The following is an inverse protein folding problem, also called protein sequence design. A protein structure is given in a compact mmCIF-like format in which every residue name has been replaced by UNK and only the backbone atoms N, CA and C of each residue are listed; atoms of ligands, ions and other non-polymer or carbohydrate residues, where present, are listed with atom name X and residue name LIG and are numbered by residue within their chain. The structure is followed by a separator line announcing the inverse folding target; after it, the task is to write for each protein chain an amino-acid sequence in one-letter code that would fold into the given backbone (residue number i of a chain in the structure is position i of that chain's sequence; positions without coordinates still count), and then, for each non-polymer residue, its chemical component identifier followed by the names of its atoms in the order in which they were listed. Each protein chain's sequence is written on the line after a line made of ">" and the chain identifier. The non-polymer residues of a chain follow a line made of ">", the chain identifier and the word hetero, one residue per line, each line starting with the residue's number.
data_IF_895319758081
#
_entry.id   IF_895319758081
#
_cell.length_a   1.000
_cell.length_b   1.000
_cell.length_c   1.000
_cell.angle_alpha   90.00
_cell.angle_beta   90.00
_cell.angle_gamma   90.00
#
_symmetry.space_group_name_H-M   'P 1'
#
loop_
_entity.id
_entity.type
_entity.pdbx_description
1 polymer ?
#
# COMPACT_ATOMS: atom_id res chain seq x y z
N UNK A 1 11.38 -19.13 -10.51
CA UNK A 1 10.79 -17.82 -10.73
C UNK A 1 10.56 -16.63 -9.65
N UNK A 2 11.47 -15.91 -9.07
CA UNK A 2 10.50 -15.38 -8.29
C UNK A 2 10.04 -14.10 -8.48
N UNK A 3 10.09 -13.40 -7.40
CA UNK A 3 8.99 -12.01 -7.33
C UNK A 3 9.53 -11.24 -8.00
N UNK A 4 10.65 -11.19 -8.31
CA UNK A 4 11.93 -9.87 -8.57
C UNK A 4 11.95 -10.41 -10.09
N UNK A 5 11.98 -11.76 -10.74
CA UNK A 5 12.07 -12.15 -12.10
C UNK A 5 10.44 -11.91 -12.73
N UNK A 6 9.68 -12.12 -12.12
CA UNK A 6 8.36 -12.00 -12.27
C UNK A 6 8.00 -10.44 -12.71
N UNK A 7 8.37 -9.79 -11.79
CA UNK A 7 8.20 -8.41 -11.44
C UNK A 7 8.95 -7.62 -13.08
N UNK A 8 9.97 -8.20 -13.11
CA UNK A 8 11.23 -7.83 -14.27
C UNK A 8 10.47 -7.85 -15.85
N UNK A 9 9.53 -9.82 -15.77
CA UNK A 9 8.65 -9.74 -17.02
C UNK A 9 7.97 -8.91 -17.26
N UNK A 10 6.62 -8.51 -16.14
CA UNK A 10 5.66 -7.83 -16.03
C UNK A 10 5.30 -6.36 -16.47
N UNK A 11 6.84 -5.75 -16.25
CA UNK A 11 7.23 -4.60 -16.65
C UNK A 11 7.60 -4.54 -17.91
N UNK A 12 8.53 -5.26 -18.42
CA UNK A 12 8.50 -5.53 -20.07
C UNK A 12 7.42 -5.42 -21.02
N UNK A 13 6.11 -5.89 -20.14
CA UNK A 13 5.18 -6.09 -21.30
C UNK A 13 4.73 -4.19 -21.26
N UNK A 14 3.64 -4.20 -22.40
CA UNK A 14 2.68 -3.01 -22.66
C UNK A 14 2.24 -2.23 -21.84
N UNK A 15 1.78 -0.93 -22.00
CA UNK A 15 1.16 -0.04 -20.87
C UNK A 15 -0.42 -0.59 -20.84
N UNK A 16 -0.81 -0.81 -21.43
CA UNK A 16 -2.29 -1.54 -21.98
C UNK A 16 -2.07 -3.05 -20.90
N UNK A 17 -1.54 -4.09 -21.41
CA UNK A 17 -1.29 -5.48 -20.81
C UNK A 17 -0.49 -5.21 -19.27
N UNK A 18 -0.02 -4.34 -18.51
CA UNK A 18 0.23 -4.23 -16.89
C UNK A 18 -1.53 -3.98 -16.68
N UNK A 19 -1.74 -2.83 -16.94
CA UNK A 19 -2.83 -2.18 -16.76
C UNK A 19 -3.60 -3.34 -16.43
N UNK A 20 -4.51 -4.28 -16.97
CA UNK A 20 -4.98 -5.09 -17.22
C UNK A 20 -4.35 -6.32 -16.26
N UNK A 21 -3.26 -6.64 -16.07
CA UNK A 21 -2.59 -7.26 -14.86
C UNK A 21 -3.19 -6.58 -13.53
N UNK A 22 -2.98 -5.28 -13.37
CA UNK A 22 -2.84 -4.82 -12.00
C UNK A 22 -4.22 -4.64 -11.55
N UNK A 23 -5.44 -4.72 -12.84
CA UNK A 23 -6.67 -4.63 -12.07
C UNK A 23 -7.15 -6.01 -11.91
N UNK A 24 -7.00 -7.11 -12.35
CA UNK A 24 -6.58 -8.42 -11.99
C UNK A 24 -6.33 -8.61 -10.70
N UNK A 25 -5.28 -8.07 -10.36
CA UNK A 25 -4.93 -8.57 -8.81
C UNK A 25 -5.33 -7.65 -7.77
N UNK A 26 -5.94 -6.37 -8.21
CA UNK A 26 -6.81 -5.89 -7.57
C UNK A 26 -8.24 -6.42 -7.05
N UNK A 27 -8.61 -6.78 -7.97
CA UNK A 27 -10.24 -7.64 -8.21
C UNK A 27 -9.74 -8.69 -7.08
N UNK A 28 -8.29 -9.73 -7.17
CA UNK A 28 -8.28 -10.59 -6.68
C UNK A 28 -8.35 -10.51 -4.93
N UNK A 29 -7.93 -9.40 -4.32
CA UNK A 29 -7.51 -8.68 -3.40
C UNK A 29 -9.29 -8.93 -2.66
N UNK A 30 -10.11 -8.25 -3.41
CA UNK A 30 -11.65 -7.95 -3.04
C UNK A 30 -12.62 -9.46 -2.60
N UNK A 31 -11.78 -10.25 -3.19
CA UNK A 31 -12.41 -11.42 -2.65
C UNK A 31 -11.77 -12.39 -1.80
N UNK A 32 -11.21 -11.41 -0.95
CA UNK A 32 -10.37 -11.98 0.52
C UNK A 32 -11.65 -12.21 1.42
N UNK A 33 -11.83 -12.57 2.14
CA UNK A 33 -12.68 -12.89 3.94
C UNK A 33 -12.27 -11.60 4.70
N UNK A 34 -13.49 -11.19 5.27
CA UNK A 34 -13.14 -9.78 6.60
C UNK A 34 -11.54 -10.31 7.47
N UNK A 35 -11.76 -11.79 8.07
CA UNK A 35 -11.04 -12.11 8.52
C UNK A 35 -9.47 -12.04 7.94
N UNK A 36 -9.18 -12.45 7.12
CA UNK A 36 -8.08 -12.27 6.14
C UNK A 36 -7.38 -11.07 5.96
N UNK A 37 -8.15 -10.32 5.89
CA UNK A 37 -8.57 -8.74 5.59
C UNK A 37 -7.76 -8.21 6.96
N UNK A 38 -8.55 -8.20 8.00
CA UNK A 38 -8.28 -7.87 9.12
C UNK A 38 -6.82 -8.40 9.49
N UNK A 39 -6.25 -9.54 9.54
CA UNK A 39 -4.84 -10.01 9.30
C UNK A 39 -4.02 -9.04 8.46
N UNK A 40 -3.89 -8.96 7.61
CA UNK A 40 -3.27 -8.37 6.74
C UNK A 40 -2.98 -6.96 7.10
N UNK A 41 -4.21 -6.19 7.96
CA UNK A 41 -4.12 -4.84 8.41
C UNK A 41 -3.41 -4.84 9.61
N UNK A 42 -3.51 -5.57 10.13
CA UNK A 42 -2.74 -5.62 11.43
C UNK A 42 -1.19 -5.97 11.47
N UNK A 43 -1.00 -6.50 10.49
CA UNK A 43 0.46 -6.86 9.75
C UNK A 43 1.06 -5.81 9.21
N UNK A 44 0.18 -5.11 8.21
CA UNK A 44 0.45 -3.51 7.98
C UNK A 44 0.75 -2.37 9.09
N UNK A 45 -0.05 -2.62 10.18
CA UNK A 45 -0.12 -1.88 11.01
C UNK A 45 1.24 -1.92 11.75
N UNK A 46 1.40 -3.17 12.13
CA UNK A 46 2.78 -3.61 13.03
C UNK A 46 4.16 -3.20 11.97
N UNK A 47 4.19 -3.60 11.02
CA UNK A 47 5.32 -2.80 9.45
C UNK A 47 5.53 -1.20 10.14
N UNK A 48 4.52 -0.80 10.41
CA UNK A 48 4.75 1.03 9.98
C UNK A 48 4.66 1.41 11.52
N UNK A 49 4.31 0.52 12.14
CA UNK A 49 4.87 0.89 13.75
C UNK A 49 6.35 1.39 14.12
N UNK A 50 6.68 -0.25 13.50
CA UNK A 50 8.26 -0.48 13.30
C UNK A 50 8.98 0.78 12.42
N UNK A 51 8.52 0.79 11.20
CA UNK A 51 8.99 2.06 10.54
C UNK A 51 9.21 3.54 11.31
N UNK A 52 8.03 3.63 12.30
CA UNK A 52 8.02 4.93 12.97
C UNK A 52 9.02 4.87 13.70
N UNK A 53 9.10 3.86 14.71
CA UNK A 53 10.06 3.60 15.88
C UNK A 53 11.77 3.73 15.59
N UNK A 54 11.93 2.92 13.76
CA UNK A 54 12.93 3.34 13.67
C UNK A 54 13.25 4.79 12.80
N UNK A 55 12.29 5.31 12.85
CA UNK A 55 12.33 6.98 12.23
C UNK A 55 12.79 6.67 10.58
N UNK A 56 12.15 5.86 10.08
CA UNK A 56 12.47 5.50 8.56
C UNK A 56 11.07 6.54 7.96
N UNK A 57 9.80 6.31 8.58
CA UNK A 57 8.51 6.87 8.01
C UNK A 57 9.09 8.21 8.35
N UNK A 58 8.18 9.07 7.07
CA UNK A 58 7.92 10.53 7.31
C UNK A 58 6.61 11.15 8.36
N UNK A 59 7.66 11.60 9.34
CA UNK A 59 6.50 12.46 9.93
C UNK A 59 6.46 13.64 10.05
N UNK A 60 4.84 13.98 10.47
CA UNK A 60 4.97 15.76 10.61
C UNK A 60 4.33 16.17 11.89
N UNK A 61 4.44 17.19 12.52
CA UNK A 61 4.29 17.66 13.86
C UNK A 61 2.73 17.45 13.61
N UNK A 62 2.09 17.14 15.18
CA UNK A 62 0.78 17.83 15.43
C UNK A 62 0.18 18.62 14.79
N UNK A 63 0.80 19.81 15.24
CA UNK A 63 0.34 20.83 14.91
C UNK A 63 0.15 21.36 12.84
N UNK A 64 1.19 20.80 12.31
CA UNK A 64 1.13 20.90 11.07
C UNK A 64 -0.15 19.59 10.02
N UNK A 65 -0.21 18.82 11.03
CA UNK A 65 -1.44 17.79 11.04
C UNK A 65 -3.03 18.41 10.81
N UNK A 66 -2.91 18.66 12.36
CA UNK A 66 -4.11 19.33 12.39
C UNK A 66 -4.38 20.56 11.48
N UNK A 67 -3.82 21.66 10.80
CA UNK A 67 -3.70 22.59 10.49
C UNK A 67 -4.27 22.13 9.09
N UNK A 68 -3.63 20.89 8.62
CA UNK A 68 -3.60 20.32 7.06
C UNK A 68 -5.17 19.75 7.00
N UNK A 69 -5.95 18.95 8.00
CA UNK A 69 -6.77 18.24 8.32
C UNK A 69 -8.17 19.35 8.08
N UNK A 70 -7.89 20.76 8.49
CA UNK A 70 -8.73 21.88 8.93
C UNK A 70 -8.89 22.70 7.36
N UNK A 71 -7.71 22.61 6.70
CA UNK A 71 -7.75 23.26 5.66
C UNK A 71 -7.94 22.45 4.43
N UNK A 72 -8.43 21.15 4.66
CA UNK A 72 -8.89 20.35 3.11
C UNK A 72 -10.01 19.99 3.48
N UNK A 73 -11.10 20.69 4.76
CA UNK A 73 -12.27 21.08 4.95
C UNK A 73 -13.67 22.20 4.37
N UNK A 74 -12.21 22.97 4.15
CA UNK A 74 -12.59 24.59 3.40
C UNK A 74 -12.84 24.90 2.31
#
# INVERSE_FOLDING_TARGET
>A
MTVEELMREVLALDASTRANMAHQLLSSLDSLSEAEIEQLWIEEAVRRNAELDAGIAGTVSAEESLMNARARRA
#
